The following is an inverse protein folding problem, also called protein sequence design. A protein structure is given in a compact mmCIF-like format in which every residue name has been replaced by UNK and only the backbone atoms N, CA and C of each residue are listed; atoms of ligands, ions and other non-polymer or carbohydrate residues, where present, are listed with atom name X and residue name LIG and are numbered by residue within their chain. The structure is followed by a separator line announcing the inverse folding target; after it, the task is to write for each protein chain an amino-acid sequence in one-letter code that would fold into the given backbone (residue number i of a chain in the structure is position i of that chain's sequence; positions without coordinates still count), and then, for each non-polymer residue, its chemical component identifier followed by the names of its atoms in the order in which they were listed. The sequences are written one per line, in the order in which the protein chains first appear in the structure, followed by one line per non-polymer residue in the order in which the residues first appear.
data_IF_664189222839
#
_entry.id   IF_664189222839
#
_cell.length_a   1.000
_cell.length_b   1.000
_cell.length_c   1.000
_cell.angle_alpha   90.00
_cell.angle_beta   90.00
_cell.angle_gamma   90.00
#
_symmetry.space_group_name_H-M   'P 1'
#
loop_
_entity.id
_entity.type
_entity.pdbx_description
1 polymer ?
#
# COMPACT_ATOMS: atom_id res chain seq x y z
N UNK A 1 -21.62 -0.97 0.38
CA UNK A 1 -20.56 -0.66 0.70
C UNK A 1 -19.63 -0.16 -0.14
N UNK A 2 -19.39 -0.70 -1.13
CA UNK A 2 -18.63 0.60 -2.19
C UNK A 2 -19.39 1.52 -3.07
N UNK A 3 -19.25 2.63 -2.74
CA UNK A 3 -19.75 3.53 -3.82
C UNK A 3 -19.92 3.32 -5.49
N UNK A 4 -20.59 4.75 -6.33
CA UNK A 4 -20.97 4.17 -7.47
C UNK A 4 -19.54 4.49 -8.74
N UNK A 5 -18.33 5.01 -8.32
CA UNK A 5 -17.22 5.31 -8.76
C UNK A 5 -16.62 3.69 -8.70
N UNK A 6 -16.48 3.15 -7.07
CA UNK A 6 -15.88 1.64 -7.24
C UNK A 6 -16.82 0.51 -7.54
N UNK A 7 -18.13 0.95 -7.72
CA UNK A 7 -18.57 -0.15 -8.82
C UNK A 7 -18.67 -0.25 -9.81
N UNK A 8 -18.26 0.94 -10.52
CA UNK A 8 -18.17 0.83 -12.10
C UNK A 8 -16.84 0.28 -12.43
N UNK A 9 -15.95 0.78 -11.22
CA UNK A 9 -14.62 -0.03 -11.88
C UNK A 9 -14.35 -1.68 -11.25
N UNK A 10 -14.95 -1.67 -10.63
CA UNK A 10 -15.82 -3.12 -10.21
C UNK A 10 -15.81 -4.32 -11.32
N UNK A 11 -16.96 -3.53 -12.03
CA UNK A 11 -17.51 -4.48 -12.87
C UNK A 11 -16.78 -4.40 -14.24
N UNK A 12 -15.92 -3.49 -14.79
CA UNK A 12 -14.67 -3.38 -15.84
C UNK A 12 -13.82 -5.03 -15.50
N UNK A 13 -13.46 -5.19 -14.54
CA UNK A 13 -12.54 -6.67 -14.11
C UNK A 13 -13.12 -7.74 -15.29
N UNK A 14 -12.87 -8.72 -16.00
CA UNK A 14 -12.59 -9.39 -16.72
C UNK A 14 -12.56 -10.66 -15.59
N UNK A 15 -11.48 -11.09 -15.34
CA UNK A 15 -11.52 -11.80 -14.51
C UNK A 15 -11.92 -12.33 -12.70
N UNK A 16 -12.46 -13.06 -12.57
CA UNK A 16 -13.73 -13.08 -10.93
C UNK A 16 -12.20 -12.88 -10.18
N UNK A 17 -10.94 -13.58 -10.20
CA UNK A 17 -9.93 -13.10 -9.21
C UNK A 17 -9.47 -11.26 -8.80
N UNK A 18 -9.40 -10.70 -10.08
CA UNK A 18 -9.24 -9.54 -10.19
C UNK A 18 -10.01 -8.72 -9.76
N UNK A 19 -11.92 -8.74 -9.56
CA UNK A 19 -12.41 -8.34 -8.98
C UNK A 19 -12.90 -8.91 -7.70
N UNK A 20 -12.76 -10.11 -6.97
CA UNK A 20 -12.22 -10.63 -5.58
C UNK A 20 -11.04 -9.83 -4.90
N UNK A 21 -10.00 -9.39 -4.92
CA UNK A 21 -9.13 -9.01 -4.54
C UNK A 21 -9.53 -7.43 -4.51
N UNK A 22 -9.84 -6.79 -5.76
CA UNK A 22 -10.32 -5.59 -5.40
C UNK A 22 -11.72 -5.12 -4.82
N UNK A 23 -12.49 -5.67 -4.73
CA UNK A 23 -13.83 -5.91 -3.66
C UNK A 23 -12.65 -6.27 -2.38
N UNK A 24 -12.17 -7.49 -1.94
CA UNK A 24 -11.59 -7.43 -0.67
C UNK A 24 -11.05 -6.34 -0.18
N UNK A 25 -9.90 -5.68 -1.35
CA UNK A 25 -9.05 -4.48 -0.67
C UNK A 25 -10.16 -3.22 -0.49
N UNK A 26 -10.82 -2.69 -1.46
CA UNK A 26 -11.62 -1.15 -1.12
C UNK A 26 -12.80 -1.79 0.18
N UNK A 27 -13.18 -3.01 0.04
CA UNK A 27 -13.81 -3.41 1.97
C UNK A 27 -13.13 -3.35 3.40
N UNK A 28 -11.92 -4.07 3.19
CA UNK A 28 -10.82 -3.62 3.66
C UNK A 28 -10.78 -2.28 4.40
N UNK A 29 -10.23 -1.35 3.28
CA UNK A 29 -10.14 -0.23 3.70
C UNK A 29 -11.48 0.83 4.33
N UNK A 30 -12.92 0.33 3.30
CA UNK A 30 -13.28 0.99 4.34
C UNK A 30 -13.80 0.88 5.86
N UNK A 31 -14.01 -0.59 5.96
CA UNK A 31 -13.65 -0.61 7.37
C UNK A 31 -12.72 -0.51 8.23
N UNK A 32 -11.16 -0.38 8.03
CA UNK A 32 -10.16 0.02 8.58
C UNK A 32 -10.12 1.47 8.81
N UNK A 33 -10.70 1.85 7.71
CA UNK A 33 -11.07 3.60 8.15
C UNK A 33 -12.47 4.08 9.03
N UNK A 34 -12.89 3.30 9.08
CA UNK A 34 -14.67 3.01 10.35
C UNK A 34 -13.82 2.72 11.62
N UNK A 35 -13.15 1.88 11.50
CA UNK A 35 -12.18 1.16 12.89
C UNK A 35 -11.87 2.76 13.47
N UNK A 36 -11.04 4.09 12.56
CA UNK A 36 -10.16 4.90 12.89
C UNK A 36 -10.95 5.92 13.69
N UNK A 37 -12.26 6.31 12.80
CA UNK A 37 -13.01 7.40 12.61
C UNK A 37 -14.19 7.17 13.31
N UNK A 38 -15.17 5.87 13.61
CA UNK A 38 -16.22 6.01 13.97
C UNK A 38 -17.89 5.99 12.77
N UNK A 39 -17.14 6.13 11.31
CA UNK A 39 -18.33 6.43 10.50
C UNK A 39 -18.40 5.32 9.94
N UNK A 40 -19.65 4.98 9.52
CA UNK A 40 -20.32 3.62 8.50
C UNK A 40 -19.39 3.79 7.72
N UNK A 41 -18.91 2.22 7.03
CA UNK A 41 -18.21 2.26 5.77
C UNK A 41 -18.40 2.59 4.45
N UNK A 42 -19.83 2.64 4.20
CA UNK A 42 -20.66 3.32 3.19
C UNK A 42 -20.94 4.85 3.37
N UNK A 43 -20.77 5.13 4.56
CA UNK A 43 -20.64 6.38 4.04
C UNK A 43 -19.19 7.34 3.96
N UNK A 44 -17.99 6.90 4.13
CA UNK A 44 -16.72 7.70 3.32
C UNK A 44 -16.90 7.76 1.77
N UNK A 45 -16.18 9.00 1.65
CA UNK A 45 -16.21 9.43 -0.06
C UNK A 45 -14.19 9.64 0.17
N UNK A 46 -14.04 9.02 -1.28
CA UNK A 46 -13.05 9.42 -1.87
C UNK A 46 -12.85 10.66 -2.93
N UNK A 47 -11.51 11.09 -2.82
CA UNK A 47 -11.14 12.13 -4.09
C UNK A 47 -9.66 11.46 -4.56
N UNK A 48 -9.50 11.83 -5.58
CA UNK A 48 -8.18 11.10 -6.86
C UNK A 48 -7.39 12.29 -6.25
N UNK A 49 -6.09 12.22 -6.39
CA UNK A 49 -4.88 12.88 -6.39
C UNK A 49 -4.99 13.05 -8.43
N UNK A 50 -4.33 14.10 -8.42
CA UNK A 50 -3.64 14.76 -10.03
C UNK A 50 -3.00 13.00 -10.36
N UNK A 51 -2.55 12.23 -9.54
CA UNK A 51 -1.79 10.97 -10.44
C UNK A 51 -3.07 9.46 -9.80
N UNK A 52 -4.44 9.74 -9.79
CA UNK A 52 -4.98 8.83 -9.79
C UNK A 52 -5.39 8.00 -8.13
N UNK A 53 -4.43 8.53 -7.29
CA UNK A 53 -4.17 8.02 -5.79
C UNK A 53 -5.33 8.37 -5.11
N UNK A 54 -5.95 7.23 -4.47
CA UNK A 54 -7.99 7.61 -3.80
C UNK A 54 -6.94 8.31 -2.23
N UNK A 55 -7.61 9.22 -2.32
CA UNK A 55 -7.64 9.80 -0.77
C UNK A 55 -9.05 9.90 -0.16
N UNK A 56 -9.24 10.41 1.36
CA UNK A 56 -10.49 10.31 2.11
C UNK A 56 -10.78 11.90 1.45
N UNK A 57 -11.69 12.03 1.69
CA UNK A 57 -12.51 13.56 1.11
C UNK A 57 -12.08 13.93 2.41
N UNK A 58 -11.68 15.30 2.50
CA UNK A 58 -11.63 16.19 3.40
C UNK A 58 -12.97 16.50 4.56
N UNK A 59 -14.11 16.29 3.73
CA UNK A 59 -15.34 16.90 4.44
C UNK A 59 -15.74 15.13 4.61
N UNK A 60 -15.25 14.07 4.53
CA UNK A 60 -16.03 12.95 5.21
C UNK A 60 -15.72 12.66 6.76
N UNK A 61 -14.83 13.11 7.06
CA UNK A 61 -14.37 13.01 8.80
C UNK A 61 -13.16 13.40 9.24
N UNK A 62 -12.68 12.50 10.13
CA UNK A 62 -10.72 13.21 10.79
C UNK A 62 -10.30 12.79 9.25
N UNK A 63 -8.82 13.84 9.41
CA UNK A 63 -7.91 13.97 8.65
C UNK A 63 -7.34 12.59 8.83
N UNK A 64 -7.30 11.32 7.88
CA UNK A 64 -6.88 9.90 7.47
C UNK A 64 -5.98 10.37 6.52
N UNK A 65 -5.28 9.64 6.43
CA UNK A 65 -4.80 8.85 4.89
C UNK A 65 -4.68 7.56 5.24
N UNK A 66 -4.73 6.45 4.18
CA UNK A 66 -4.54 5.13 3.84
C UNK A 66 -3.78 4.82 2.90
N UNK A 67 -3.62 3.71 2.98
CA UNK A 67 -2.54 2.60 1.29
C UNK A 67 -3.26 1.24 1.57
N UNK A 68 -3.49 1.32 0.32
CA UNK A 68 -3.69 -0.67 0.04
C UNK A 68 -3.47 -0.64 -1.06
N UNK A 69 -2.92 -2.25 -0.60
CA UNK A 69 -2.23 -2.94 -1.63
C UNK A 69 -3.11 -4.30 -1.98
N UNK A 70 -2.98 -4.75 -3.02
CA UNK A 70 -3.68 -6.34 -3.16
C UNK A 70 -3.11 -7.55 -3.56
N UNK A 71 -2.79 -8.70 -3.98
CA UNK A 71 -2.11 -9.66 -4.65
C UNK A 71 -3.32 -10.57 -4.87
N UNK A 72 -2.96 -11.91 -5.40
CA UNK A 72 -3.76 -13.01 -5.26
C UNK A 72 -3.83 -13.80 -3.79
N UNK A 73 -4.76 -13.51 -3.37
CA UNK A 73 -5.13 -14.37 -1.93
C UNK A 73 -4.80 -13.44 -0.76
N UNK A 74 -4.60 -12.80 -0.96
CA UNK A 74 -4.28 -11.42 0.33
C UNK A 74 -4.54 -9.84 -0.48
N UNK A 75 -5.17 -9.07 0.72
CA UNK A 75 -5.33 -7.63 0.40
C UNK A 75 -5.00 -7.07 1.54
N UNK A 76 -4.54 -5.77 1.79
CA UNK A 76 -3.61 -5.07 2.86
C UNK A 76 -4.03 -3.69 3.11
N UNK A 77 -4.51 -3.32 3.81
CA UNK A 77 -4.94 -1.58 4.42
C UNK A 77 -4.24 -0.89 5.51
N UNK A 78 -3.06 -0.55 5.35
CA UNK A 78 -2.51 0.84 5.86
C UNK A 78 -3.24 2.28 6.32
N UNK A 79 -3.52 2.51 7.27
CA UNK A 79 -4.33 3.53 7.83
C UNK A 79 -3.29 5.04 8.99
N UNK A 80 -3.66 5.86 9.24
CA UNK A 80 -2.61 6.78 9.48
C UNK A 80 -3.49 8.21 9.84
N UNK A 81 -3.31 8.83 10.86
CA UNK A 81 -3.72 9.95 11.27
C UNK A 81 -2.71 11.56 10.48
N UNK A 82 -3.43 11.80 10.01
CA UNK A 82 -2.86 13.24 9.08
C UNK A 82 -3.71 14.21 9.49
N UNK A 83 -2.38 15.38 9.81
CA UNK A 83 -3.31 17.01 9.58
C UNK A 83 -3.88 17.48 8.32
N UNK A 84 -5.12 18.18 8.64
CA UNK A 84 -5.90 18.98 7.00
C UNK A 84 -4.73 19.22 6.22
N UNK A 85 -4.07 20.07 7.04
CA UNK A 85 -3.03 20.68 5.65
C UNK A 85 -2.48 19.92 5.11
N UNK A 86 -1.54 18.84 5.27
CA UNK A 86 -1.00 17.58 4.47
C UNK A 86 -2.27 16.85 3.76
N UNK A 87 -3.43 16.88 3.62
CA UNK A 87 -4.45 16.05 2.90
C UNK A 87 -4.73 17.20 2.07
N UNK A 88 -5.00 18.59 2.04
CA UNK A 88 -5.31 19.61 0.82
C UNK A 88 -3.98 19.86 -0.46
N UNK A 89 -2.70 19.95 0.74
CA UNK A 89 -1.90 20.05 0.23
C UNK A 89 -1.94 18.65 -1.58
N UNK A 90 -1.77 17.19 -0.61
CA UNK A 90 -1.66 16.20 -1.44
C UNK A 90 -2.86 16.61 -2.89
N UNK A 91 -4.11 16.72 -2.19
CA UNK A 91 -5.06 16.57 -3.57
C UNK A 91 -4.59 17.74 -3.80
N UNK A 92 -4.08 18.43 -4.27
CA UNK A 92 -3.99 20.29 -5.30
C UNK A 92 -2.14 19.87 -5.78
N UNK A 93 -1.60 18.58 -5.32
CA UNK A 93 -0.18 18.25 -6.28
C UNK A 93 0.80 18.77 -5.45
N UNK A 94 0.98 19.11 -4.69
CA UNK A 94 2.14 20.03 -3.56
C UNK A 94 2.85 18.90 -3.32
N UNK A 95 4.13 19.10 -3.81
CA UNK A 95 5.13 18.58 -3.15
C UNK A 95 5.52 18.60 -1.57
N UNK A 96 4.87 17.50 -0.45
CA UNK A 96 5.56 17.91 0.46
C UNK A 96 5.83 16.86 1.55
N UNK A 97 6.83 16.96 2.12
CA UNK A 97 7.86 16.13 3.32
C UNK A 97 7.37 15.60 4.59
N UNK A 98 5.99 15.98 4.55
CA UNK A 98 5.26 15.25 5.82
C UNK A 98 4.30 13.76 5.93
N UNK A 99 3.17 13.84 6.56
CA UNK A 99 3.25 12.43 6.74
C UNK A 99 2.68 11.69 5.73
N UNK A 100 3.29 10.33 5.44
CA UNK A 100 2.69 9.36 4.62
C UNK A 100 2.84 8.03 5.18
N UNK A 101 1.75 7.60 4.68
CA UNK A 101 1.49 5.97 4.57
C UNK A 101 1.65 5.25 3.00
N UNK A 102 2.37 4.11 3.04
CA UNK A 102 2.76 2.86 2.02
C UNK A 102 2.34 1.57 2.28
N UNK A 103 1.49 0.69 1.89
CA UNK A 103 1.76 -0.80 2.13
C UNK A 103 1.68 -1.19 0.84
N UNK A 104 1.87 -2.14 0.53
CA UNK A 104 2.28 -3.37 -0.28
C UNK A 104 2.34 -4.75 -0.33
N UNK A 105 1.79 -5.36 -0.94
CA UNK A 105 1.90 -6.95 -0.45
C UNK A 105 1.53 -7.76 -1.26
N UNK A 106 3.10 -8.36 -1.75
CA UNK A 106 2.90 -10.02 -2.64
C UNK A 106 3.17 -10.95 -2.31
N UNK A 107 2.97 -11.94 -3.61
CA UNK A 107 3.12 -13.54 -3.69
C UNK A 107 4.35 -13.93 -3.48
N UNK A 108 5.09 -14.73 -2.60
CA UNK A 108 6.29 -15.25 -2.52
C UNK A 108 6.13 -16.78 -3.82
N UNK A 109 5.04 -16.84 -3.88
CA UNK A 109 4.94 -17.86 -5.15
C UNK A 109 5.06 -17.36 -6.67
N UNK A 110 5.47 -15.78 -6.94
CA UNK A 110 5.61 -15.20 -8.30
C UNK A 110 7.38 -14.55 -8.44
N UNK A 111 8.12 -15.46 -8.76
CA UNK A 111 8.92 -14.65 -9.99
C UNK A 111 9.88 -15.53 -10.76
N UNK A 112 9.45 -15.54 -11.99
CA UNK A 112 10.20 -15.55 -13.22
C UNK A 112 11.08 -14.40 -13.44
N UNK A 113 12.64 -14.80 -13.77
CA UNK A 113 13.48 -13.63 -13.71
C UNK A 113 14.08 -12.50 -12.65
N UNK A 114 14.04 -12.78 -11.84
CA UNK A 114 14.29 -11.91 -10.62
C UNK A 114 15.14 -10.87 -10.66
N UNK A 115 16.19 -11.50 -11.78
CA UNK A 115 17.64 -11.07 -11.74
C UNK A 115 17.38 -10.00 -12.81
N UNK A 116 17.14 -10.50 -13.96
CA UNK A 116 16.72 -9.37 -15.28
C UNK A 116 16.29 -8.06 -14.59
N UNK A 117 14.59 -8.38 -14.08
CA UNK A 117 13.70 -7.61 -13.05
C UNK A 117 14.66 -7.07 -12.23
N UNK A 118 15.27 -6.89 -11.42
CA UNK A 118 16.31 -6.27 -10.11
C UNK A 118 17.05 -5.41 -11.20
N UNK A 119 17.90 -5.88 -12.37
CA UNK A 119 18.52 -5.10 -12.97
C UNK A 119 18.10 -4.09 -14.02
N UNK A 120 16.86 -4.05 -14.44
CA UNK A 120 15.83 -2.80 -14.82
C UNK A 120 15.66 -1.75 -14.25
N UNK A 121 15.52 -2.07 -12.92
CA UNK A 121 14.45 -1.50 -11.76
C UNK A 121 15.17 -0.97 -10.35
N UNK A 122 15.98 -1.78 -9.91
CA UNK A 122 16.46 -1.68 -8.42
C UNK A 122 17.68 -1.14 -8.75
N UNK A 123 18.14 -0.27 -7.64
CA UNK A 123 19.26 0.29 -7.09
C UNK A 123 20.32 -0.95 -7.68
N UNK A 124 21.26 -0.05 -8.31
CA UNK A 124 22.63 -0.69 -9.11
C UNK A 124 23.19 -1.94 -7.38
N UNK A 125 23.18 -1.43 -6.60
CA UNK A 125 23.91 -1.98 -5.51
C UNK A 125 22.93 -2.64 -5.48
N UNK A 126 21.79 -2.78 -5.35
CA UNK A 126 20.45 -3.88 -4.94
C UNK A 126 20.98 -4.76 -5.80
N UNK A 127 20.80 -4.41 -6.50
CA UNK A 127 20.48 -5.85 -8.11
C UNK A 127 22.14 -6.66 -7.88
N UNK A 128 23.02 -5.78 -7.54
CA UNK A 128 24.37 -6.45 -7.21
C UNK A 128 24.47 -7.49 -6.01
N UNK A 129 23.67 -6.67 -4.87
CA UNK A 129 23.57 -7.81 -3.82
C UNK A 129 22.37 -8.97 -3.92
N UNK A 130 21.33 -8.45 -4.62
CA UNK A 130 20.59 -9.77 -5.19
C UNK A 130 21.23 -10.65 -5.84
N UNK A 131 22.13 -10.84 -6.93
CA UNK A 131 22.87 -11.51 -7.49
C UNK A 131 23.47 -12.12 -6.83
N UNK A 132 24.41 -11.94 -5.32
CA UNK A 132 25.14 -12.41 -4.94
C UNK A 132 24.34 -13.40 -3.90
N UNK A 133 23.16 -13.66 -3.64
CA UNK A 133 22.35 -14.33 -3.30
C UNK A 133 22.29 -16.04 -3.81
N UNK A 134 22.52 -17.41 -2.67
CA UNK A 134 22.05 -18.19 -3.51
C UNK A 134 20.52 -18.56 -3.98
N UNK A 135 20.59 -19.24 -5.27
CA UNK A 135 19.50 -19.34 -6.74
C UNK A 135 18.13 -19.58 -5.46
N UNK A 136 18.34 -20.81 -4.00
CA UNK A 136 17.04 -20.90 -3.55
C UNK A 136 16.66 -19.76 -3.07
N UNK A 137 17.21 -18.81 -2.90
CA UNK A 137 17.01 -17.29 -1.62
C UNK A 137 16.85 -16.29 -2.48
N UNK A 138 16.60 -16.45 -3.82
CA UNK A 138 16.57 -15.04 -4.52
C UNK A 138 15.31 -14.60 -5.07
N UNK A 139 14.45 -15.33 -5.15
CA UNK A 139 12.98 -14.88 -5.73
C UNK A 139 12.50 -14.58 -4.20
N UNK A 140 12.70 -14.93 -3.42
CA UNK A 140 12.17 -14.36 -2.14
C UNK A 140 12.66 -12.99 -1.83
N UNK A 141 14.07 -13.08 -1.97
CA UNK A 141 14.63 -12.08 -1.83
C UNK A 141 14.33 -10.54 -2.72
N UNK A 142 13.98 -11.12 -4.29
CA UNK A 142 13.87 -9.68 -4.93
C UNK A 142 11.94 -9.30 -4.37
N UNK A 143 11.42 -10.17 -4.08
CA UNK A 143 9.90 -9.97 -3.66
C UNK A 143 9.94 -9.31 -2.33
N UNK A 144 10.68 -9.46 -1.54
CA UNK A 144 10.72 -8.63 0.00
C UNK A 144 11.31 -7.32 -0.67
N UNK A 145 12.36 -7.29 -1.77
CA UNK A 145 12.79 -5.61 -2.07
C UNK A 145 11.99 -5.24 -2.51
N UNK A 146 11.12 -5.97 -3.39
CA UNK A 146 10.42 -5.19 -4.73
C UNK A 146 8.67 -4.35 -3.41
N UNK A 147 8.48 -5.37 -2.96
CA UNK A 147 7.15 -5.03 -2.00
C UNK A 147 8.22 -3.76 -1.10
N UNK A 148 9.04 -3.92 -0.52
CA UNK A 148 9.50 -2.74 0.30
C UNK A 148 9.36 -1.76 -1.25
N UNK A 149 10.01 -1.39 -2.00
CA UNK A 149 10.29 -0.22 -2.84
C UNK A 149 8.57 0.38 -3.24
N UNK A 150 7.84 -0.46 -3.61
CA UNK A 150 6.74 -0.78 -3.78
C UNK A 150 5.43 -0.28 -3.07
N UNK A 151 6.33 -0.31 -1.24
CA UNK A 151 4.99 0.19 -0.40
C UNK A 151 5.79 1.77 0.22
N UNK A 152 7.41 1.91 -0.46
CA UNK A 152 7.59 3.59 -0.24
C UNK A 152 7.33 4.68 -1.54
N UNK A 153 6.84 3.90 -2.86
CA UNK A 153 6.53 5.03 -3.73
C UNK A 153 5.08 4.76 -3.55
N UNK A 154 4.38 4.17 -3.19
CA UNK A 154 2.84 4.54 -2.57
C UNK A 154 2.73 5.29 -1.94
N UNK A 155 4.00 5.47 -0.46
CA UNK A 155 3.57 6.21 0.55
C UNK A 155 3.76 7.45 -0.23
N UNK A 156 4.88 7.53 -1.16
CA UNK A 156 5.12 9.26 -2.13
C UNK A 156 3.85 9.71 -2.59
N UNK A 157 3.24 8.70 -2.92
CA UNK A 157 1.75 9.10 -4.01
C UNK A 157 2.08 9.69 -5.87
N UNK A 158 3.06 9.52 -6.17
CA UNK A 158 3.31 9.93 -7.38
C UNK A 158 3.47 8.84 -8.13
N UNK A 159 3.16 7.57 -7.58
CA UNK A 159 3.39 6.29 -8.60
C UNK A 159 5.01 6.44 -8.95
N UNK A 160 5.30 5.81 -9.82
CA UNK A 160 6.48 4.83 -10.45
C UNK A 160 7.41 6.17 -11.27
N UNK A 161 6.76 7.16 -10.95
CA UNK A 161 7.05 8.57 -11.74
C UNK A 161 9.06 9.11 -11.20
N UNK A 162 9.38 8.67 -10.29
CA UNK A 162 10.79 8.57 -9.40
C UNK A 162 11.40 7.32 -9.95
N UNK A 163 10.82 6.64 -10.34
CA UNK A 163 11.99 4.90 -10.81
C UNK A 163 12.32 4.75 -9.47
N UNK A 164 12.16 3.07 -9.47
CA UNK A 164 12.86 2.56 -8.47
C UNK A 164 14.01 2.60 -8.12
N UNK A 165 15.00 3.15 -9.06
CA UNK A 165 16.60 3.51 -9.03
C UNK A 165 17.03 4.47 -8.04
N UNK A 166 16.04 5.32 -7.92
CA UNK A 166 16.41 6.50 -7.24
C UNK A 166 16.31 7.22 -5.70
N UNK A 167 16.71 5.49 -5.11
CA UNK A 167 16.47 5.10 -3.97
C UNK A 167 16.96 3.76 -3.71
N UNK A 168 17.19 3.57 -2.47
CA UNK A 168 18.25 2.30 -2.13
C UNK A 168 17.58 1.94 -0.50
N UNK A 169 17.26 0.96 -0.55
CA UNK A 169 16.76 0.37 0.87
C UNK A 169 17.90 -0.85 1.39
N UNK A 170 17.78 -1.03 2.62
CA UNK A 170 18.32 -2.03 3.39
C UNK A 170 17.49 -3.03 3.53
N UNK A 171 16.98 -4.24 2.72
CA UNK A 171 16.07 -5.24 3.59
C UNK A 171 16.21 -6.26 4.51
N UNK A 172 17.11 -6.08 5.79
CA UNK A 172 17.07 -6.86 6.79
C UNK A 172 18.04 -5.95 7.68
N UNK A 173 17.64 -5.37 8.74
CA UNK A 173 16.32 -4.85 8.53
C UNK A 173 16.17 -3.58 7.64
N UNK A 174 14.84 -3.46 7.36
CA UNK A 174 14.44 -2.92 6.81
C UNK A 174 14.54 -1.29 6.63
N UNK A 175 14.87 -0.48 6.26
CA UNK A 175 15.60 0.68 6.30
C UNK A 175 15.91 1.86 4.72
N UNK A 176 15.93 2.99 4.74
CA UNK A 176 16.05 3.64 3.86
C UNK A 176 17.57 4.14 3.86
N UNK A 177 18.36 4.10 2.69
CA UNK A 177 19.85 3.67 3.18
C UNK A 177 19.67 5.41 2.41
N UNK A 178 19.37 5.24 1.12
CA UNK A 178 19.79 6.81 0.16
C UNK A 178 18.38 7.03 -0.87
N UNK A 179 17.99 8.27 -1.00
CA UNK A 179 17.18 8.54 -1.99
C UNK A 179 17.17 9.96 -2.34
N UNK A 180 16.79 10.56 -3.35
CA UNK A 180 16.38 11.54 -3.73
C UNK A 180 15.89 12.62 -3.04
N UNK A 181 15.80 13.63 -3.48
CA UNK A 181 15.29 14.49 -2.11
C UNK A 181 13.38 15.12 -2.20
N UNK A 182 13.42 14.53 -3.18
CA UNK A 182 11.67 14.25 -2.97
C UNK A 182 11.31 13.13 -1.89
N UNK A 183 11.94 12.40 -1.44
CA UNK A 183 11.91 11.42 -0.20
C UNK A 183 11.75 11.90 1.00
N UNK A 184 12.23 13.35 1.16
CA UNK A 184 12.32 14.11 2.05
C UNK A 184 13.82 13.70 3.26
N UNK A 185 13.65 13.98 4.64
CA UNK A 185 14.77 13.30 5.39
C UNK A 185 14.78 12.00 5.25
N UNK A 186 15.74 10.88 5.40
CA UNK A 186 15.64 9.62 5.43
C UNK A 186 15.40 9.13 6.79
N UNK A 187 15.98 10.15 8.06
CA UNK A 187 15.57 9.58 9.14
C UNK A 187 14.10 9.90 9.54
N UNK A 188 12.98 10.62 8.32
CA UNK A 188 11.84 10.39 9.03
C UNK A 188 10.93 9.31 8.31
N UNK A 189 11.66 8.58 7.88
CA UNK A 189 11.37 7.09 7.48
C UNK A 189 11.30 5.85 8.12
N UNK A 190 10.49 5.27 8.53
CA UNK A 190 10.29 3.83 8.99
C UNK A 190 9.60 2.90 7.98
N UNK A 191 10.84 1.42 8.13
CA UNK A 191 10.05 0.12 6.45
C UNK A 191 9.93 -0.53 7.94
N UNK A 192 8.44 -1.19 7.67
CA UNK A 192 8.57 -2.98 8.16
C UNK A 192 8.21 -3.75 7.21
N UNK A 193 8.78 -4.78 7.32
CA UNK A 193 8.57 -6.34 6.20
C UNK A 193 8.27 -7.32 7.01
N UNK A 194 7.30 -8.39 6.58
CA UNK A 194 6.75 -9.12 7.47
C UNK A 194 6.25 -10.26 6.13
N UNK A 195 6.77 -11.14 6.80
CA UNK A 195 6.13 -12.60 5.92
C UNK A 195 4.79 -13.36 6.62
N UNK A 196 4.13 -13.05 5.93
CA UNK A 196 2.36 -13.81 5.94
C UNK A 196 2.36 -15.18 5.62
N UNK A 197 1.46 -15.65 6.22
CA UNK A 197 0.83 -17.19 5.55
C UNK A 197 -0.10 -16.71 4.66
N UNK A 198 -0.72 -17.55 3.52
CA UNK A 198 0.10 -19.24 3.25
C UNK A 198 1.47 -18.30 2.37
N UNK A 199 1.64 -17.42 2.25
CA UNK A 199 3.05 -17.42 1.32
C UNK A 199 3.08 -15.96 0.85
N UNK A 200 3.29 -15.00 1.71
CA UNK A 200 3.10 -13.18 1.35
C UNK A 200 4.15 -12.66 1.99
N UNK A 201 4.72 -11.72 0.78
CA UNK A 201 5.60 -10.50 1.47
C UNK A 201 4.66 -9.27 2.00
N UNK A 202 4.70 -8.84 3.39
CA UNK A 202 3.89 -7.48 3.17
C UNK A 202 5.00 -6.51 3.68
N UNK A 203 4.84 -5.17 2.88
CA UNK A 203 6.09 -4.10 3.69
C UNK A 203 4.81 -3.21 4.03
N UNK A 204 5.28 -2.17 4.85
CA UNK A 204 4.97 -0.36 5.28
C UNK A 204 5.73 0.41 5.09
N UNK A 205 6.04 1.00 5.09
CA UNK A 205 6.59 2.37 4.17
C UNK A 205 5.98 3.73 5.33
N UNK A 206 6.11 4.12 6.71
CA UNK A 206 5.59 5.36 7.01
C UNK A 206 6.67 6.37 7.16
N UNK A 207 6.38 7.56 6.60
CA UNK A 207 7.22 8.89 6.66
C UNK A 207 6.48 9.33 7.53
N UNK A 208 7.02 9.80 8.86
CA UNK A 208 6.54 11.02 10.17
C UNK A 208 7.58 11.97 10.05
N UNK A 209 7.11 13.13 10.13
CA UNK A 209 7.57 13.80 10.76
C UNK A 209 8.57 13.88 11.95
N UNK A 210 7.42 13.32 13.49
CA UNK A 210 7.73 13.06 14.34
C UNK A 210 8.28 11.50 14.60
N UNK A 211 8.96 11.01 15.29
CA UNK A 211 9.49 9.76 15.22
C UNK A 211 8.65 8.93 15.77
N UNK A 212 7.77 7.90 15.51
CA UNK A 212 6.62 7.33 16.00
C UNK A 212 7.52 5.96 15.47
N UNK A 213 7.59 4.83 16.18
CA UNK A 213 7.41 3.57 16.40
C UNK A 213 7.07 3.05 15.14
N UNK A 214 7.43 1.59 14.44
CA UNK A 214 6.91 0.95 13.44
C UNK A 214 5.64 0.27 14.42
N UNK A 215 4.33 -0.09 13.82
CA UNK A 215 3.19 -0.99 14.30
C UNK A 215 3.82 -2.34 14.45
N UNK A 216 2.83 -3.01 15.49
CA UNK A 216 3.50 -4.48 15.43
C UNK A 216 3.28 -5.15 14.04
N UNK A 217 3.98 -6.83 14.19
CA UNK A 217 3.33 -7.22 13.21
C UNK A 217 1.38 -7.32 12.82
N UNK A 218 1.06 -7.70 11.69
CA UNK A 218 -0.11 -7.02 11.03
C UNK A 218 -0.98 -8.02 11.08
N UNK A 219 -2.18 -8.51 12.00
CA UNK A 219 -2.93 -9.43 12.79
C UNK A 219 -4.11 -9.36 11.31
N UNK A 220 -4.55 -10.57 11.15
CA UNK A 220 -5.82 -10.14 10.53
C UNK A 220 -6.84 -9.85 11.14
N UNK A 221 -7.95 -8.95 10.40
CA UNK A 221 -8.76 -8.15 11.15
C UNK A 221 -10.03 -9.48 12.38
N UNK A 222 -10.16 -8.71 13.43
CA UNK A 222 -11.37 -9.42 14.31
C UNK A 222 -12.14 -10.32 13.57
N UNK A 223 -12.62 -11.69 14.38
CA UNK A 223 -13.58 -12.62 13.41
C UNK A 223 -14.93 -11.80 12.69
N UNK A 224 -15.45 -10.71 14.06
CA UNK A 224 -16.67 -9.85 14.15
C UNK A 224 -16.78 -8.90 12.82
N UNK A 225 -15.44 -8.71 12.11
CA UNK A 225 -15.40 -7.74 11.20
C UNK A 225 -14.91 -7.97 10.17
N UNK A 226 -14.37 -9.53 9.93
CA UNK A 226 -14.50 -10.33 8.76
C UNK A 226 -15.46 -10.10 7.65
N UNK A 227 -15.54 -9.72 6.47
CA UNK A 227 -16.41 -9.83 5.94
C UNK A 227 -15.79 -10.69 4.73
N UNK A 228 -16.58 -11.42 4.37
CA UNK A 228 -16.18 -12.37 3.26
C UNK A 228 -16.37 -11.50 1.70
N UNK A 229 -15.65 -11.71 0.65
CA UNK A 229 -15.69 -11.12 -0.40
C UNK A 229 -17.32 -10.89 -1.33
N UNK A 230 -17.82 -12.54 -0.66
CA UNK A 230 -18.95 -12.37 -1.51
C UNK A 230 -20.25 -11.47 -0.61
N UNK A 231 -19.49 -11.00 0.77
CA UNK A 231 -21.02 -10.39 1.64
C UNK A 231 -20.18 -8.76 1.02
N UNK A 232 -19.28 -8.47 0.79
CA UNK A 232 -18.91 -6.88 0.17
C UNK A 232 -19.69 -6.97 -1.34
N UNK A 233 -19.43 -8.13 -1.80
CA UNK A 233 -20.13 -7.88 -3.46
C UNK A 233 -21.48 -7.74 -3.34
N UNK A 234 -22.61 -8.75 -2.49
CA UNK A 234 -23.26 -8.44 -2.46
C UNK A 234 -23.70 -7.09 -2.29
N UNK A 235 -23.42 -6.31 -0.72
CA UNK A 235 -23.69 -5.23 -0.45
C UNK A 235 -22.84 -3.73 -1.49
N UNK A 236 -22.25 -4.57 -2.24
CA UNK A 236 -21.79 -4.00 -3.20
C UNK A 236 -23.27 -3.50 -4.37
N UNK A 237 -24.27 -4.57 -4.78
CA UNK A 237 -24.98 -4.81 -5.75
C UNK A 237 -26.74 -4.61 -5.14
N UNK A 238 -27.13 -4.55 -3.93
CA UNK A 238 -28.05 -4.16 -2.97
C UNK A 238 -28.10 -2.50 -3.31
N UNK A 239 -27.25 -2.11 -3.21
CA UNK A 239 -27.11 -0.31 -2.87
C UNK A 239 -27.67 0.14 -4.67
N UNK A 240 -27.70 -0.79 -5.94
CA UNK A 240 -28.19 -0.26 -7.35
C UNK A 240 -29.82 -0.89 -7.49
N UNK A 241 -30.01 -1.89 -6.40
CA UNK A 241 -31.36 -1.55 -6.29
C UNK A 241 -32.38 -0.67 -5.97
#
# INVERSE_FOLDING_TARGET
MLDAGERARLARFHHAHDRWSYAAAHGLCRVMLSRAAGLPPRDWRFVATAHGRPMVDPASGPPLAFSLSHTRGMAACGVMTRSRDDITAAIGGVPKTGAAIGVDVESLDRAPDSLGLARRFFHPHEAAALAERPPGERDAAFIGLWTLKEAMVKALGSGLQQGLTSFRVNSDPPSLIEAAPVFGPIAAWRLGRWTLAPGHSLALALRDPTPSPLPPAPSPLPKAERLSVTEILRAAEEANA
#
